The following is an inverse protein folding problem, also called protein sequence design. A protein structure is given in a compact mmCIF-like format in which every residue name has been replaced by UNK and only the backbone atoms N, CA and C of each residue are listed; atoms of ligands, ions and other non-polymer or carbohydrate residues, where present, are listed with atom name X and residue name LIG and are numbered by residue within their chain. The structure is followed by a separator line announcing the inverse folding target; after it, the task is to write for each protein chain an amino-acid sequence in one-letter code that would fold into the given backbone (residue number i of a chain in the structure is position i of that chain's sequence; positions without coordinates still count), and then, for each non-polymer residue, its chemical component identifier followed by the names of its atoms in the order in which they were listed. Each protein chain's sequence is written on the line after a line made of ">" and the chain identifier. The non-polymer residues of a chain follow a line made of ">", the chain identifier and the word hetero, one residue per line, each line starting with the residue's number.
data_IF_053720707295
#
_entry.id   IF_053720707295
#
_cell.length_a   1.000
_cell.length_b   1.000
_cell.length_c   1.000
_cell.angle_alpha   90.00
_cell.angle_beta   90.00
_cell.angle_gamma   90.00
#
_symmetry.space_group_name_H-M   'P 1'
#
loop_
_entity.id
_entity.type
_entity.pdbx_description
1 polymer ?
#
# COMPACT_ATOMS: atom_id res chain seq x y z
N UNK A 1 0.65 47.02 0.79
CA UNK A 1 2.26 46.53 0.50
C UNK A 1 1.69 44.71 0.32
N UNK A 2 2.36 43.85 -0.47
CA UNK A 2 1.94 42.81 -1.14
C UNK A 2 1.98 41.89 -0.02
N UNK A 3 0.93 40.83 -0.55
CA UNK A 3 0.84 39.22 0.57
C UNK A 3 2.08 38.80 -0.43
N UNK A 4 2.66 37.65 0.30
CA UNK A 4 3.54 36.69 0.28
C UNK A 4 2.69 35.63 1.17
N UNK A 5 1.98 34.81 0.38
CA UNK A 5 1.76 33.66 1.26
C UNK A 5 2.80 32.93 0.41
N UNK A 6 3.61 32.08 1.44
CA UNK A 6 4.42 31.18 1.48
C UNK A 6 3.69 29.96 1.12
N UNK A 7 4.10 29.15 -0.29
CA UNK A 7 3.48 27.88 -0.15
C UNK A 7 4.53 27.07 0.21
N UNK A 8 3.93 26.52 1.36
CA UNK A 8 5.39 25.89 2.10
C UNK A 8 4.35 24.76 2.98
N UNK A 9 2.93 23.94 2.26
CA UNK A 9 2.38 23.21 3.41
C UNK A 9 1.54 22.27 2.61
N UNK A 10 2.35 22.18 0.85
CA UNK A 10 1.53 20.94 0.31
C UNK A 10 2.04 20.00 -0.10
N UNK A 11 3.53 19.95 0.19
CA UNK A 11 4.71 18.68 0.18
C UNK A 11 4.82 17.47 1.07
N UNK A 12 4.50 17.48 2.40
CA UNK A 12 4.94 16.71 3.51
C UNK A 12 3.95 15.86 3.92
N UNK A 13 2.98 15.11 2.74
CA UNK A 13 2.30 14.11 3.02
C UNK A 13 2.16 12.66 2.18
N UNK A 14 3.55 13.10 1.62
CA UNK A 14 4.26 12.48 0.81
C UNK A 14 5.26 11.25 1.41
N UNK A 15 5.42 10.92 2.59
CA UNK A 15 6.43 10.24 3.36
C UNK A 15 5.53 9.25 4.27
N UNK A 16 6.19 8.15 4.36
CA UNK A 16 5.93 6.73 5.57
C UNK A 16 4.84 6.11 4.80
N UNK A 17 3.85 5.82 3.93
CA UNK A 17 3.26 4.96 3.35
C UNK A 17 4.26 3.79 2.88
N UNK A 18 5.51 3.24 3.59
CA UNK A 18 5.92 2.12 3.57
C UNK A 18 6.87 1.78 4.43
N UNK A 19 6.67 0.37 4.70
CA UNK A 19 7.29 -0.88 5.28
C UNK A 19 8.06 -1.54 5.29
N UNK A 20 9.30 -1.80 5.78
CA UNK A 20 10.72 -2.84 5.38
C UNK A 20 10.28 -4.03 6.43
N UNK A 21 10.68 -5.26 5.25
CA UNK A 21 11.14 -6.27 6.22
C UNK A 21 12.69 -6.20 5.72
N UNK A 22 13.29 -6.57 7.01
CA UNK A 22 14.66 -7.21 6.79
C UNK A 22 15.02 -8.43 6.44
N UNK A 23 16.12 -8.64 5.85
CA UNK A 23 16.87 -9.69 5.46
C UNK A 23 18.21 -9.92 5.79
N UNK A 24 18.60 -10.82 6.84
CA UNK A 24 19.47 -10.87 7.43
C UNK A 24 19.84 -12.38 8.10
N UNK A 25 20.85 -12.82 8.90
CA UNK A 25 20.88 -13.89 9.41
C UNK A 25 20.05 -13.89 10.28
N UNK A 26 19.34 -15.24 10.35
CA UNK A 26 18.66 -15.77 11.24
C UNK A 26 19.34 -15.36 12.94
N UNK A 27 18.37 -14.97 13.58
CA UNK A 27 18.76 -14.77 15.24
C UNK A 27 18.99 -15.87 15.60
N UNK A 28 17.91 -16.98 15.37
CA UNK A 28 18.16 -18.26 15.79
C UNK A 28 19.47 -19.72 14.95
N UNK A 29 19.61 -19.11 13.93
CA UNK A 29 20.81 -19.86 13.52
C UNK A 29 21.42 -18.99 12.38
N UNK A 30 22.64 -18.60 12.59
CA UNK A 30 23.61 -17.40 11.90
C UNK A 30 23.98 -18.23 10.30
N UNK A 31 23.90 -19.65 9.84
CA UNK A 31 24.00 -20.11 8.88
C UNK A 31 22.85 -20.10 7.50
N UNK A 32 21.56 -19.41 8.28
CA UNK A 32 20.36 -19.39 7.77
C UNK A 32 20.10 -17.79 7.48
N UNK A 33 19.24 -17.73 5.99
CA UNK A 33 18.63 -16.42 6.09
C UNK A 33 17.65 -15.84 7.74
N UNK A 34 17.25 -14.90 7.91
CA UNK A 34 16.23 -14.45 8.61
C UNK A 34 15.32 -13.45 7.80
N UNK A 35 14.06 -13.41 8.41
CA UNK A 35 13.48 -11.97 7.97
C UNK A 35 12.75 -11.60 9.19
N UNK A 36 12.53 -9.93 8.87
CA UNK A 36 12.40 -9.61 10.53
C UNK A 36 11.60 -8.12 9.80
N UNK A 37 10.32 -7.78 10.33
CA UNK A 37 9.62 -6.69 10.59
C UNK A 37 8.24 -6.46 10.59
N UNK A 38 7.40 -6.05 10.05
CA UNK A 38 5.55 -5.99 10.68
C UNK A 38 4.92 -7.30 9.73
N UNK A 39 4.32 -8.02 10.93
CA UNK A 39 3.38 -9.34 10.13
C UNK A 39 1.99 -8.63 9.91
N UNK A 40 1.71 -7.33 9.46
CA UNK A 40 0.46 -7.11 9.54
C UNK A 40 0.90 -5.83 8.45
N UNK A 41 0.16 -5.44 7.37
CA UNK A 41 -0.21 -4.61 6.19
C UNK A 41 -1.55 -4.12 6.32
N UNK A 42 -1.40 -2.90 6.38
CA UNK A 42 -3.37 -2.07 6.08
C UNK A 42 -2.85 -1.83 4.40
N UNK A 43 -4.03 -2.08 3.43
CA UNK A 43 -3.86 -1.86 2.12
C UNK A 43 -5.50 -1.22 1.72
N UNK A 44 -4.85 0.18 1.59
CA UNK A 44 -6.14 1.44 1.34
C UNK A 44 -6.32 0.82 0.02
N UNK A 45 -7.43 1.16 -0.55
CA UNK A 45 -8.12 1.34 -2.15
C UNK A 45 -7.45 2.42 -2.54
N UNK A 46 -6.76 2.22 -3.71
CA UNK A 46 -5.66 3.41 -4.59
C UNK A 46 -6.83 3.16 -6.04
N UNK A 47 -7.21 4.23 -6.56
CA UNK A 47 -7.47 4.02 -7.60
C UNK A 47 -6.45 4.16 -9.07
N UNK A 48 -7.13 3.52 -9.73
CA UNK A 48 -5.46 3.62 -11.14
C UNK A 48 -5.45 5.42 -11.15
N UNK A 49 -4.06 5.30 -11.71
CA UNK A 49 -3.28 6.69 -12.28
C UNK A 49 -3.30 7.50 -10.94
N UNK A 50 -3.29 7.61 -9.92
CA UNK A 50 -3.31 8.16 -8.70
C UNK A 50 -2.07 8.25 -7.80
N UNK A 51 -1.99 9.14 -7.15
CA UNK A 51 -0.43 9.07 -6.23
C UNK A 51 -0.51 8.23 -5.39
N UNK A 52 0.03 7.06 -5.13
CA UNK A 52 -0.15 6.46 -3.91
C UNK A 52 1.02 6.25 -2.74
N UNK A 53 2.49 6.75 -3.69
CA UNK A 53 3.66 7.17 -2.49
C UNK A 53 4.36 7.97 -3.22
N UNK A 54 5.19 8.50 -2.70
CA UNK A 54 6.44 9.04 -3.10
C UNK A 54 7.36 8.71 -4.29
N UNK A 55 7.35 7.12 -4.53
CA UNK A 55 7.98 6.04 -5.24
C UNK A 55 6.95 5.97 -6.35
N UNK A 56 5.77 5.65 -6.40
CA UNK A 56 4.48 5.41 -7.49
C UNK A 56 3.52 6.38 -7.35
N UNK A 57 4.14 7.68 -7.72
CA UNK A 57 3.06 8.72 -7.79
C UNK A 57 2.02 8.72 -9.41
N UNK A 58 2.12 7.55 -10.08
CA UNK A 58 0.68 6.99 -11.21
C UNK A 58 0.82 5.50 -10.77
N UNK A 59 -0.46 5.03 -9.59
CA UNK A 59 -0.32 3.84 -9.70
C UNK A 59 -0.65 3.47 -10.75
N UNK A 60 0.52 1.95 -11.02
CA UNK A 60 -0.48 1.28 -12.71
C UNK A 60 -1.96 0.65 -12.56
N UNK A 61 -2.03 0.17 -11.40
CA UNK A 61 -3.42 -0.64 -10.92
C UNK A 61 -3.25 -1.39 -10.14
N UNK A 62 -4.03 -2.22 -9.77
CA UNK A 62 -4.70 -3.04 -8.68
C UNK A 62 -6.04 -2.13 -7.83
N UNK A 63 -6.44 -2.86 -6.86
CA UNK A 63 -7.22 -2.12 -6.40
C UNK A 63 -7.42 -1.58 -4.57
N UNK A 64 -6.78 -2.81 -3.94
CA UNK A 64 -6.03 -2.63 -2.48
C UNK A 64 -4.42 -2.31 -2.38
N UNK A 65 -3.90 -1.90 -2.39
CA UNK A 65 -2.64 -1.45 -2.43
C UNK A 65 -1.53 -1.35 -0.97
N UNK A 66 -0.36 -2.21 -0.92
CA UNK A 66 0.32 -1.49 -0.14
C UNK A 66 2.21 -1.33 -0.69
N UNK A 67 2.96 -0.93 0.22
CA UNK A 67 4.49 -0.86 -0.52
C UNK A 67 4.75 -0.71 0.44
N UNK A 68 5.30 -2.27 0.38
CA UNK A 68 6.39 -2.79 1.45
C UNK A 68 8.07 -2.74 0.69
N UNK A 69 8.88 -3.17 1.28
CA UNK A 69 10.25 -2.79 0.92
C UNK A 69 10.99 -3.93 1.91
N UNK A 70 11.38 -4.85 0.48
CA UNK A 70 12.36 -6.01 1.58
C UNK A 70 13.67 -5.15 1.10
N UNK A 71 14.83 -5.27 2.90
CA UNK A 71 15.72 -4.74 2.48
C UNK A 71 17.10 -5.54 3.25
N UNK A 72 18.57 -5.34 2.80
CA UNK A 72 19.29 -6.09 3.81
C UNK A 72 19.94 -4.48 4.89
N UNK A 73 19.47 -3.23 4.84
CA UNK A 73 19.86 -2.34 5.43
C UNK A 73 19.77 -1.48 6.84
N UNK A 74 19.19 -2.58 7.15
CA UNK A 74 17.98 -2.42 8.34
C UNK A 74 19.29 -2.92 9.72
N UNK A 75 19.01 -2.69 11.28
CA UNK A 75 19.87 -3.13 12.15
C UNK A 75 19.49 -4.11 13.14
N UNK A 76 17.76 -5.00 12.98
CA UNK A 76 17.29 -5.94 13.82
C UNK A 76 17.81 -7.44 13.57
N UNK A 77 18.53 -7.66 12.32
CA UNK A 77 19.27 -8.65 12.41
C UNK A 77 21.00 -8.42 11.63
N UNK A 78 21.43 -9.65 12.42
CA UNK A 78 23.08 -9.54 11.65
C UNK A 78 22.98 -9.10 10.59
N UNK A 79 24.06 -8.58 9.72
CA UNK A 79 24.43 -8.85 8.04
C UNK A 79 24.82 -10.25 7.81
N UNK A 80 24.26 -11.12 6.81
CA UNK A 80 24.43 -11.81 5.55
C UNK A 80 25.63 -11.59 4.50
N UNK A 81 26.41 -11.09 5.03
CA UNK A 81 27.76 -10.86 4.20
C UNK A 81 27.82 -11.87 3.34
N UNK A 82 27.63 -11.08 2.02
CA UNK A 82 27.88 -11.88 0.27
C UNK A 82 26.44 -13.59 -0.04
N UNK A 83 25.79 -13.05 1.30
CA UNK A 83 24.87 -12.99 0.32
C UNK A 83 24.12 -12.27 -0.83
N UNK A 84 23.03 -13.13 -2.24
CA UNK A 84 22.25 -12.45 -2.86
C UNK A 84 21.19 -13.00 -2.51
N UNK A 85 20.21 -12.19 -1.59
CA UNK A 85 18.85 -12.72 -1.01
C UNK A 85 17.91 -12.43 -2.02
N UNK A 86 17.24 -13.33 -2.20
CA UNK A 86 15.77 -13.34 -2.80
C UNK A 86 14.42 -13.62 -2.27
N UNK A 87 13.24 -13.22 -2.22
CA UNK A 87 12.17 -13.34 -1.67
C UNK A 87 11.40 -14.04 -2.62
N UNK A 88 11.05 -15.17 -2.16
CA UNK A 88 10.18 -15.63 -2.41
C UNK A 88 8.89 -15.81 -1.97
N UNK A 89 7.45 -16.15 -2.74
CA UNK A 89 6.20 -16.25 -2.49
C UNK A 89 5.65 -17.57 -2.18
N UNK A 90 5.58 -18.08 -0.69
CA UNK A 90 4.98 -19.50 -0.39
C UNK A 90 3.56 -20.01 -0.50
N UNK A 91 2.89 -19.33 -0.42
CA UNK A 91 1.29 -18.97 -0.50
C UNK A 91 0.83 -18.35 -0.23
N UNK A 92 -0.62 -18.05 -0.35
CA UNK A 92 -1.77 -16.83 -0.59
C UNK A 92 -3.08 -17.80 -0.06
N UNK A 93 -3.43 -17.11 0.94
CA UNK A 93 -4.77 -17.12 1.69
C UNK A 93 -4.96 -15.98 1.43
N UNK A 94 -6.97 -15.92 1.50
CA UNK A 94 -7.83 -14.68 1.17
C UNK A 94 -8.55 -15.26 0.77
N UNK A 95 -9.88 -13.93 0.53
CA UNK A 95 -11.20 -13.93 0.08
C UNK A 95 -11.14 -15.06 -1.20
N UNK A 96 -12.11 -15.47 -0.83
CA UNK A 96 -12.82 -16.74 -2.35
C UNK A 96 -12.60 -15.88 -3.43
N UNK A 97 -11.79 -16.49 -4.74
CA UNK A 97 -11.64 -16.07 -6.33
C UNK A 97 -11.33 -14.30 -6.01
N UNK A 98 -10.22 -14.30 -4.71
CA UNK A 98 -9.57 -13.08 -5.40
C UNK A 98 -7.95 -13.10 -5.62
N UNK A 99 -7.62 -12.39 -5.81
CA UNK A 99 -5.89 -12.32 -6.13
C UNK A 99 -5.30 -11.47 -5.78
N UNK A 100 -3.94 -11.90 -5.12
CA UNK A 100 -2.40 -10.92 -4.75
C UNK A 100 -1.11 -11.11 -5.36
N UNK A 101 -1.36 -9.43 -5.80
CA UNK A 101 -0.23 -9.65 -7.15
C UNK A 101 1.38 -8.87 -6.53
N UNK A 102 2.11 -8.90 -7.50
CA UNK A 102 3.19 -8.11 -6.75
C UNK A 102 3.58 -7.42 -8.32
N UNK A 103 3.95 -6.10 -8.10
CA UNK A 103 4.43 -4.94 -9.23
C UNK A 103 5.84 -4.63 -8.64
N UNK A 104 6.90 -5.01 -9.77
CA UNK A 104 7.92 -4.22 -9.54
C UNK A 104 8.02 -2.58 -9.98
N UNK A 105 9.02 -2.52 -9.19
CA UNK A 105 9.28 -1.01 -9.07
C UNK A 105 9.04 -0.35 -11.36
N UNK A 106 7.93 0.60 -10.99
CA UNK A 106 7.97 1.53 -12.69
C UNK A 106 7.36 0.48 -13.68
N UNK A 107 6.59 -0.99 -12.84
CA UNK A 107 5.63 -1.43 -13.71
C UNK A 107 4.74 -1.78 -14.21
N UNK A 108 3.98 -1.18 -15.98
CA UNK A 108 2.73 -1.14 -16.04
C UNK A 108 1.63 -2.28 -15.67
N UNK A 109 1.99 -3.23 -15.28
CA UNK A 109 1.29 -4.23 -15.51
C UNK A 109 1.85 -5.46 -14.02
N UNK A 110 1.15 -6.24 -13.81
CA UNK A 110 1.38 -7.04 -12.29
C UNK A 110 3.03 -8.13 -12.90
N UNK A 111 4.08 -7.85 -11.89
CA UNK A 111 5.05 -8.99 -12.59
C UNK A 111 4.64 -10.59 -12.11
N UNK A 112 3.62 -10.70 -10.89
CA UNK A 112 2.97 -12.25 -11.11
C UNK A 112 1.57 -11.49 -10.15
N UNK A 113 0.64 -12.69 -10.23
CA UNK A 113 -0.60 -12.75 -9.54
C UNK A 113 -0.70 -14.11 -9.18
N UNK A 114 -1.53 -14.21 -8.06
CA UNK A 114 -1.65 -15.66 -7.65
C UNK A 114 -3.37 -15.24 -6.76
N UNK A 115 -4.05 -16.54 -7.24
CA UNK A 115 -5.34 -16.47 -6.67
C UNK A 115 -4.94 -16.96 -5.37
N UNK A 116 -6.19 -16.27 -4.10
CA UNK A 116 -6.21 -17.23 -3.33
C UNK A 116 -6.25 -18.86 -3.19
N UNK A 117 -5.46 -19.30 -1.93
CA UNK A 117 -5.65 -20.80 -1.93
C UNK A 117 -4.41 -21.49 -2.45
N UNK A 118 -3.30 -20.35 -3.34
CA UNK A 118 -2.63 -21.22 -4.29
C UNK A 118 -1.22 -21.06 -3.10
N UNK A 119 -0.47 -22.38 -3.66
CA UNK A 119 1.13 -22.41 -3.31
C UNK A 119 2.19 -22.83 -3.76
N UNK A 120 3.23 -22.50 -3.96
CA UNK A 120 4.40 -23.04 -4.18
C UNK A 120 4.38 -24.40 -5.07
N UNK A 121 5.06 -24.33 -5.74
CA UNK A 121 5.78 -25.48 -6.30
C UNK A 121 6.92 -25.45 -7.34
N UNK A 122 7.72 -26.48 -7.45
CA UNK A 122 9.16 -26.43 -7.72
C UNK A 122 8.95 -25.81 -9.37
N UNK A 123 7.87 -25.85 -10.37
CA UNK A 123 7.74 -25.07 -11.00
C UNK A 123 7.19 -23.73 -11.30
N UNK A 124 6.73 -23.30 -10.25
CA UNK A 124 5.90 -22.30 -9.93
C UNK A 124 6.34 -21.59 -8.30
N UNK A 125 7.56 -20.80 -8.55
CA UNK A 125 8.32 -20.07 -7.60
C UNK A 125 8.52 -18.68 -7.68
N UNK A 126 7.40 -17.57 -7.85
CA UNK A 126 7.60 -16.42 -7.96
C UNK A 126 8.37 -15.32 -7.06
N UNK A 127 9.39 -14.88 -7.19
CA UNK A 127 10.16 -14.32 -6.47
C UNK A 127 10.44 -13.38 -7.09
N UNK A 128 11.28 -12.49 -6.18
CA UNK A 128 11.55 -11.21 -6.63
C UNK A 128 13.24 -10.91 -5.69
N UNK A 129 14.32 -10.05 -6.30
CA UNK A 129 15.97 -9.65 -5.68
C UNK A 129 15.42 -8.72 -4.73
N UNK A 130 16.15 -9.00 -3.68
CA UNK A 130 16.03 -7.91 -2.69
C UNK A 130 17.15 -6.78 -3.17
N UNK A 131 18.59 -6.94 -3.50
CA UNK A 131 19.48 -6.36 -3.66
C UNK A 131 19.14 -6.16 -5.09
N UNK A 132 19.71 -4.73 -5.58
CA UNK A 132 19.12 -4.55 -6.95
C UNK A 132 20.35 -3.59 -7.27
N UNK A 133 21.34 -3.60 -8.69
CA UNK A 133 22.38 -2.85 -8.96
C UNK A 133 23.40 -2.44 -7.86
N UNK A 134 23.36 -3.23 -6.96
CA UNK A 134 24.19 -3.07 -5.84
C UNK A 134 23.85 -1.96 -4.19
N UNK A 135 22.32 -1.96 -4.29
CA UNK A 135 21.65 -0.81 -3.30
C UNK A 135 20.92 -2.09 -2.88
N UNK A 136 21.13 -2.10 -1.64
CA UNK A 136 20.42 -3.03 -0.64
C UNK A 136 19.06 -3.27 -0.15
N UNK A 137 18.29 -2.52 -1.41
CA UNK A 137 16.82 -2.71 -1.28
C UNK A 137 16.16 -1.87 -2.58
N UNK A 138 15.07 -1.69 -2.85
CA UNK A 138 13.86 -1.66 -3.95
C UNK A 138 13.56 -0.89 -3.21
N UNK A 139 12.77 0.58 -3.36
CA UNK A 139 11.24 1.12 -3.32
C UNK A 139 10.76 1.15 -4.58
N UNK A 140 9.17 1.65 -4.26
CA UNK A 140 8.26 1.66 -5.51
C UNK A 140 7.61 0.06 -5.75
N UNK A 141 7.67 -1.22 -5.45
CA UNK A 141 7.38 -2.28 -5.08
C UNK A 141 6.13 -2.09 -4.75
N UNK A 142 4.95 -2.92 -5.36
CA UNK A 142 3.80 -2.89 -4.94
C UNK A 142 3.55 -3.71 -4.44
N UNK A 143 2.31 -4.32 -3.87
CA UNK A 143 1.43 -5.30 -3.67
C UNK A 143 0.09 -4.91 -3.65
N UNK A 144 -0.73 -5.52 -4.10
CA UNK A 144 -1.85 -5.28 -4.47
C UNK A 144 -3.13 -6.63 -4.14
N UNK A 145 -3.90 -6.30 -3.88
CA UNK A 145 -5.34 -7.57 -3.29
C UNK A 145 -6.57 -6.97 -4.16
N UNK A 146 -7.27 -8.26 -4.91
CA UNK A 146 -8.71 -7.23 -5.93
C UNK A 146 -9.50 -7.39 -5.27
N UNK A 147 -9.79 -7.98 -4.05
CA UNK A 147 -11.12 -7.99 -3.37
C UNK A 147 -10.55 -7.43 -1.80
N UNK A 148 -11.50 -6.67 -0.89
CA UNK A 148 -11.54 -6.60 0.43
C UNK A 148 -11.39 -7.86 1.08
N UNK A 149 -10.49 -7.79 2.14
CA UNK A 149 -10.59 -8.64 3.60
C UNK A 149 -8.97 -8.91 3.62
N UNK A 150 -9.25 -9.97 4.75
CA UNK A 150 -7.62 -10.49 5.17
C UNK A 150 -7.20 -11.11 4.18
N UNK A 151 -5.62 -11.15 4.32
CA UNK A 151 -4.91 -12.17 2.82
C UNK A 151 -3.68 -12.70 3.78
N UNK A 152 -3.74 -13.64 4.27
CA UNK A 152 -1.90 -14.36 4.66
C UNK A 152 -1.29 -14.85 3.77
N UNK A 153 -0.38 -14.08 3.43
CA UNK A 153 0.94 -14.01 2.58
C UNK A 153 2.07 -14.67 3.41
N UNK A 154 2.92 -16.21 2.66
CA UNK A 154 3.23 -16.50 3.12
C UNK A 154 4.81 -16.29 2.46
N UNK A 155 6.14 -15.47 2.88
CA UNK A 155 7.21 -15.33 2.11
C UNK A 155 8.52 -15.88 2.96
N UNK A 156 9.31 -16.47 1.79
CA UNK A 156 10.93 -17.38 2.29
C UNK A 156 11.85 -16.03 1.78
N UNK A 157 12.90 -15.91 2.43
CA UNK A 157 14.22 -15.93 1.66
C UNK A 157 15.12 -16.50 1.34
N UNK A 158 15.67 -16.79 0.07
CA UNK A 158 16.74 -17.43 -0.15
C UNK A 158 17.84 -17.25 -0.58
N UNK A 159 19.07 -17.77 -0.54
CA UNK A 159 20.27 -17.01 -0.99
C UNK A 159 20.82 -17.66 -2.40
N UNK A 160 20.85 -16.76 -3.03
CA UNK A 160 21.44 -17.59 -4.49
C UNK A 160 22.71 -18.06 -4.62
N UNK A 161 23.75 -17.31 -3.54
CA UNK A 161 24.90 -17.95 -3.76
C UNK A 161 25.08 -19.02 -2.55
N UNK A 162 24.23 -19.45 -2.21
CA UNK A 162 23.81 -20.58 -1.42
C UNK A 162 25.06 -20.43 -0.42
N UNK A 163 25.51 -19.26 -0.09
CA UNK A 163 26.04 -19.27 1.72
C UNK A 163 25.54 -19.63 3.11
N UNK A 164 24.14 -18.95 2.83
CA UNK A 164 23.36 -19.35 3.61
C UNK A 164 21.81 -20.17 3.50
N UNK A 165 21.23 -20.95 4.45
CA UNK A 165 20.03 -21.80 4.18
C UNK A 165 18.97 -20.79 3.84
N UNK A 166 17.49 -22.07 3.41
CA UNK A 166 16.30 -20.81 3.38
C UNK A 166 16.00 -20.24 4.88
N UNK A 167 15.43 -19.65 4.78
CA UNK A 167 14.81 -18.80 5.73
C UNK A 167 13.98 -19.78 6.41
N UNK A 168 13.16 -19.36 7.51
CA UNK A 168 11.89 -19.66 8.23
C UNK A 168 10.92 -18.78 7.30
N UNK A 169 9.68 -19.90 7.00
CA UNK A 169 8.51 -19.04 6.37
C UNK A 169 8.06 -17.68 7.62
N UNK A 170 7.88 -16.47 6.74
CA UNK A 170 7.42 -15.45 7.20
C UNK A 170 6.04 -15.20 6.74
N UNK A 171 4.76 -15.04 7.87
CA UNK A 171 4.02 -14.96 7.36
C UNK A 171 3.49 -13.39 7.76
N UNK A 172 2.86 -12.67 7.05
CA UNK A 172 2.32 -11.13 6.82
C UNK A 172 0.79 -11.44 6.87
N UNK A 173 0.09 -10.19 7.66
CA UNK A 173 -1.36 -10.44 7.38
C UNK A 173 -1.24 -8.80 6.11
N UNK A 174 -2.30 -9.15 5.21
CA UNK A 174 -2.10 -7.70 4.35
C UNK A 174 -4.04 -7.94 4.19
N UNK A 175 -4.17 -6.73 5.16
CA UNK A 175 -5.55 -6.64 5.42
C UNK A 175 -6.01 -5.33 4.26
N UNK A 176 -7.44 -5.73 3.12
CA UNK A 176 -7.59 -4.91 2.31
C UNK A 176 -8.52 -4.14 2.55
N UNK A 177 -8.78 -3.25 3.10
CA UNK A 177 -9.52 -2.71 3.53
C UNK A 177 -10.62 -1.71 2.84
N UNK A 178 -11.58 -2.03 2.52
CA UNK A 178 -12.88 -1.12 1.98
C UNK A 178 -12.79 0.38 2.62
N UNK A 179 -13.40 1.45 1.57
CA UNK A 179 -13.10 2.78 2.32
C UNK A 179 -14.67 3.03 2.72
N UNK A 180 -14.90 3.44 4.12
CA UNK A 180 -15.80 4.05 4.68
C UNK A 180 -17.39 4.63 4.11
N UNK A 181 -17.97 3.49 4.08
CA UNK A 181 -19.17 4.17 3.45
C UNK A 181 -19.91 5.64 3.26
N UNK A 182 -19.77 6.35 2.08
CA UNK A 182 -20.64 7.65 2.28
C UNK A 182 -22.18 7.90 2.01
N UNK A 183 -22.01 9.11 3.14
CA UNK A 183 -23.56 9.11 2.86
C UNK A 183 -23.85 10.57 2.19
N UNK A 184 -24.78 10.67 2.27
CA UNK A 184 -25.00 11.84 1.27
C UNK A 184 -26.40 12.76 2.08
N UNK A 185 -26.66 13.63 2.21
CA UNK A 185 -28.04 14.09 2.71
C UNK A 185 -28.08 15.74 2.63
N UNK A 186 -29.30 15.95 1.23
CA UNK A 186 -29.41 17.47 1.23
C UNK A 186 -30.47 18.32 1.79
N UNK A 187 -29.99 19.35 2.51
CA UNK A 187 -30.70 20.36 3.61
C UNK A 187 -30.39 21.76 3.03
N UNK A 188 -31.01 22.67 3.26
CA UNK A 188 -31.08 24.11 3.22
C UNK A 188 -30.01 24.25 2.19
N UNK A 189 -29.96 23.76 0.84
CA UNK A 189 -29.25 23.95 -0.33
C UNK A 189 -27.49 23.71 0.13
N UNK A 190 -27.76 22.74 0.64
CA UNK A 190 -26.15 22.22 1.10
C UNK A 190 -26.14 20.53 0.93
N UNK A 191 -25.14 19.90 0.79
CA UNK A 191 -24.99 18.43 0.57
C UNK A 191 -23.91 18.52 1.84
N UNK A 192 -24.98 17.50 2.45
CA UNK A 192 -23.78 17.01 3.74
C UNK A 192 -23.14 15.89 3.46
N UNK A 193 -21.91 15.54 3.43
CA UNK A 193 -21.14 14.53 2.95
C UNK A 193 -20.71 14.14 4.41
N UNK A 194 -20.78 12.41 5.12
CA UNK A 194 -21.06 11.63 6.20
C UNK A 194 -20.40 10.42 6.08
N UNK A 195 -19.18 10.17 6.87
CA UNK A 195 -18.69 8.78 6.71
C UNK A 195 -18.05 8.45 7.73
N UNK A 196 -18.03 7.44 8.68
CA UNK A 196 -16.83 6.88 9.60
C UNK A 196 -15.98 7.18 9.38
N UNK A 197 -15.06 8.16 10.59
CA UNK A 197 -13.62 7.55 10.46
C UNK A 197 -13.23 7.00 11.09
N UNK A 198 -11.69 6.53 10.81
CA UNK A 198 -11.06 5.43 11.58
C UNK A 198 -9.49 6.27 12.38
N UNK A 199 -9.49 5.66 13.31
CA UNK A 199 -8.36 6.30 13.62
C UNK A 199 -6.65 6.43 13.28
N UNK A 200 -5.94 7.27 13.54
CA UNK A 200 -4.70 6.61 12.28
C UNK A 200 -4.35 6.70 11.21
N UNK A 201 -5.91 7.71 10.36
CA UNK A 201 -5.67 7.54 9.00
C UNK A 201 -6.20 9.05 8.59
N UNK A 202 -5.63 9.62 7.61
CA UNK A 202 -6.12 10.77 6.97
C UNK A 202 -7.27 10.49 6.04
N UNK A 203 -8.01 11.67 5.29
CA UNK A 203 -8.62 11.60 4.43
C UNK A 203 -8.83 13.38 3.72
N UNK A 204 -9.32 13.03 2.27
CA UNK A 204 -9.17 14.05 1.61
C UNK A 204 -10.53 13.66 0.86
N UNK A 205 -11.47 14.50 0.79
CA UNK A 205 -12.85 14.43 0.80
C UNK A 205 -12.93 15.07 -1.03
N UNK A 206 -13.10 14.84 -2.02
CA UNK A 206 -13.24 14.96 -3.56
C UNK A 206 -14.44 15.03 -4.33
N UNK A 207 -14.27 15.52 -4.98
CA UNK A 207 -15.45 15.98 -5.79
C UNK A 207 -15.51 15.86 -7.37
N UNK A 208 -16.32 15.56 -8.16
CA UNK A 208 -16.44 15.01 -9.62
C UNK A 208 -17.85 15.52 -10.13
N UNK A 209 -17.93 17.12 -11.17
CA UNK A 209 -19.26 16.44 -11.95
C UNK A 209 -19.46 16.68 -12.93
N UNK A 210 -18.18 15.26 -13.10
CA UNK A 210 -18.85 14.50 -14.45
C UNK A 210 -17.77 13.14 -14.53
N UNK A 211 -18.52 12.11 -14.16
CA UNK A 211 -17.85 10.99 -14.02
C UNK A 211 -16.97 9.96 -15.52
N UNK A 212 -17.69 10.77 -16.46
CA UNK A 212 -16.61 10.65 -17.76
C UNK A 212 -15.30 10.93 -17.97
N UNK A 213 -14.77 12.48 -17.36
CA UNK A 213 -14.00 12.96 -17.27
C UNK A 213 -12.72 12.14 -16.23
N UNK A 214 -13.17 11.55 -15.38
CA UNK A 214 -12.57 10.95 -13.87
C UNK A 214 -11.81 11.87 -13.51
N UNK A 215 -11.98 13.67 -13.83
CA UNK A 215 -11.18 14.52 -12.16
C UNK A 215 -11.55 14.76 -11.71
N UNK A 216 -10.88 14.36 -10.26
CA UNK A 216 -11.18 14.38 -8.94
C UNK A 216 -10.81 15.49 -9.04
N UNK A 217 -11.27 16.17 -7.98
CA UNK A 217 -10.58 17.53 -7.64
C UNK A 217 -10.88 17.76 -5.72
N UNK A 218 -9.85 17.84 -5.08
CA UNK A 218 -9.60 17.87 -3.47
C UNK A 218 -10.95 19.42 -3.08
N UNK A 219 -11.55 19.06 -2.67
CA UNK A 219 -12.19 19.60 -2.04
C UNK A 219 -11.65 21.02 -1.18
N UNK A 220 -12.11 22.22 -1.57
CA UNK A 220 -11.30 23.10 -0.28
C UNK A 220 -11.85 22.84 0.89
N UNK A 221 -10.51 22.64 1.78
CA UNK A 221 -10.38 22.59 3.56
C UNK A 221 -11.57 21.52 3.92
N UNK A 222 -11.20 20.56 3.09
CA UNK A 222 -11.46 19.32 3.45
C UNK A 222 -10.41 18.28 2.46
N UNK A 223 -9.41 18.44 2.91
CA UNK A 223 -8.27 17.93 2.74
C UNK A 223 -7.50 17.62 3.81
N UNK A 224 -7.00 16.27 3.88
CA UNK A 224 -5.72 16.38 5.44
C UNK A 224 -6.75 16.25 6.61
N UNK A 225 -8.30 15.55 6.69
CA UNK A 225 -9.17 15.54 7.66
C UNK A 225 -8.48 14.20 8.35
N UNK A 226 -8.39 14.31 9.47
CA UNK A 226 -7.40 13.31 10.67
C UNK A 226 -9.20 12.80 11.15
N UNK A 227 -8.60 11.52 10.55
CA UNK A 227 -9.52 10.18 11.62
C UNK A 227 -9.60 9.87 12.96
N UNK A 228 -10.70 10.00 13.62
CA UNK A 228 -11.24 9.73 14.68
C UNK A 228 -11.80 8.51 15.38
N UNK A 229 -11.92 7.58 14.73
CA UNK A 229 -12.90 6.93 14.81
C UNK A 229 -14.24 7.47 15.16
N UNK A 230 -14.60 8.89 14.94
CA UNK A 230 -15.95 8.88 14.79
C UNK A 230 -16.39 9.12 13.70
N UNK A 231 -17.89 9.82 13.51
CA UNK A 231 -18.69 10.46 12.52
C UNK A 231 -18.33 11.72 12.11
N UNK A 232 -17.62 11.94 11.25
CA UNK A 232 -16.83 12.96 10.14
C UNK A 232 -18.11 13.34 9.59
N UNK A 233 -18.45 14.96 9.84
CA UNK A 233 -19.27 15.90 9.04
C UNK A 233 -18.81 16.53 8.06
N UNK A 234 -18.83 16.90 7.24
CA UNK A 234 -18.38 17.47 6.03
C UNK A 234 -19.80 18.58 5.06
N UNK A 235 -20.61 19.33 5.59
CA UNK A 235 -21.23 20.48 4.69
C UNK A 235 -20.50 20.71 3.38
N UNK A 236 -21.64 21.25 2.45
CA UNK A 236 -20.78 21.34 1.20
C UNK A 236 -22.08 22.30 1.28
N UNK A 237 -21.46 23.94 -0.05
CA UNK A 237 -22.58 24.27 -0.84
C UNK A 237 -23.34 23.34 -2.49
N UNK A 238 -24.51 23.66 -2.48
CA UNK A 238 -24.74 22.35 -4.02
C UNK A 238 -24.62 23.74 -4.97
N UNK A 239 -23.35 24.39 -5.14
CA UNK A 239 -22.87 25.06 -6.22
C UNK A 239 -23.13 24.73 -7.82
N UNK A 240 -23.16 23.17 -8.28
CA UNK A 240 -23.64 22.34 -9.16
C UNK A 240 -24.84 21.64 -9.48
N UNK A 241 -25.05 21.49 -10.66
CA UNK A 241 -26.12 20.84 -11.05
C UNK A 241 -26.31 19.37 -10.79
N UNK A 242 -24.99 18.49 -10.62
CA UNK A 242 -24.49 17.13 -10.32
C UNK A 242 -23.22 17.48 -10.09
N UNK A 243 -22.91 16.44 -8.84
CA UNK A 243 -21.63 15.86 -8.17
C UNK A 243 -21.46 15.11 -8.56
N UNK A 244 -20.35 14.58 -8.13
CA UNK A 244 -20.19 12.80 -7.29
C UNK A 244 -19.43 13.03 -6.54
N UNK A 245 -19.01 12.70 -5.02
CA UNK A 245 -18.13 12.70 -4.32
C UNK A 245 -17.61 11.33 -3.45
N UNK A 246 -15.91 11.18 -3.31
CA UNK A 246 -15.98 10.30 -2.94
C UNK A 246 -14.15 10.99 -1.56
N UNK A 247 -14.39 9.90 -0.84
CA UNK A 247 -13.40 9.86 -0.29
C UNK A 247 -12.00 9.15 -0.62
N UNK A 248 -10.99 9.43 -0.47
CA UNK A 248 -9.57 9.52 -0.34
C UNK A 248 -8.78 8.85 0.91
N UNK A 249 -8.36 7.86 1.14
CA UNK A 249 -7.85 7.15 2.54
C UNK A 249 -6.29 6.71 2.88
N UNK A 250 -5.34 7.35 3.58
CA UNK A 250 -4.35 7.53 3.80
C UNK A 250 -3.25 7.57 4.94
N UNK A 251 -1.80 7.33 5.25
CA UNK A 251 -1.70 7.54 6.09
C UNK A 251 -1.16 8.94 6.63
#
# INVERSE_FOLDING_TARGET
>A
MKKLLLPALILTAWAQAHDHVEVGQSSQNPSQLGLDGPGYQLALLVPQNEPFSGYAPNFPGGYFADELTFTTEVNALDPAYGSDPVIELVSVTGPAGAFFSFWESGATTPTWSRSSGWNQTESDRPSFPVILGGETHAHGRIFTADRPGDYQIIFRARDKNNLFSLSTNFTMTFHAQLPPPLSIQIKNRQALISFMSREHLVYDLQICTDLATNRWINVEGKIGIDGNGLKTDCPLPLNYPRAFFRIVEYY
#
